data_IF_297818199997
#
_entry.id   IF_297818199997
#
_cell.length_a   1.000
_cell.length_b   1.000
_cell.length_c   1.000
_cell.angle_alpha   90.00
_cell.angle_beta   90.00
_cell.angle_gamma   90.00
#
_symmetry.space_group_name_H-M   'P 1'
#
loop_
_entity.id
_entity.type
_entity.pdbx_description
1 polymer ?
#
# COMPACT_ATOMS: atom_id res chain seq x y z
N UNK A 1 -3.64 19.98 -16.77
CA UNK A 1 -3.80 20.39 -15.70
C UNK A 1 -4.57 19.81 -14.48
N UNK A 2 -5.96 20.17 -14.76
CA UNK A 2 -7.14 19.75 -14.25
C UNK A 2 -7.24 18.09 -14.30
N UNK A 3 -6.56 17.76 -15.42
CA UNK A 3 -7.12 16.65 -15.29
C UNK A 3 -5.75 15.48 -14.66
N UNK A 4 -4.73 15.96 -14.88
CA UNK A 4 -3.70 15.52 -13.83
C UNK A 4 -3.78 15.51 -12.37
N UNK A 5 -4.21 16.71 -11.87
CA UNK A 5 -4.25 16.98 -10.31
C UNK A 5 -5.47 16.22 -10.25
N UNK A 6 -6.91 15.18 -10.75
CA UNK A 6 -7.49 14.59 -10.69
C UNK A 6 -7.34 13.24 -10.98
N UNK A 7 -6.09 13.22 -11.67
CA UNK A 7 -5.62 11.27 -11.45
C UNK A 7 -4.07 11.57 -10.11
N UNK A 8 -4.24 12.43 -10.01
CA UNK A 8 -3.26 12.08 -8.55
C UNK A 8 -4.01 12.40 -7.36
N UNK A 9 -5.19 12.91 -7.09
CA UNK A 9 -6.10 13.00 -6.44
C UNK A 9 -6.48 11.42 -6.08
N UNK A 10 -7.00 10.61 -7.38
CA UNK A 10 -7.20 9.50 -6.89
C UNK A 10 -6.28 8.33 -6.88
N UNK A 11 -4.92 8.53 -7.20
CA UNK A 11 -3.73 7.89 -6.42
C UNK A 11 -3.79 7.96 -4.98
N UNK A 12 -3.48 9.26 -4.84
CA UNK A 12 -3.32 9.61 -3.30
C UNK A 12 -4.62 8.83 -2.58
N UNK A 13 -5.79 8.80 -2.81
CA UNK A 13 -6.81 8.58 -2.22
C UNK A 13 -6.62 6.86 -1.96
N UNK A 14 -6.24 6.33 -3.70
CA UNK A 14 -5.71 4.81 -3.57
C UNK A 14 -4.51 4.38 -2.46
N UNK A 15 -3.70 5.00 -2.70
CA UNK A 15 -2.42 4.93 -1.75
C UNK A 15 -2.76 4.66 0.17
N UNK A 16 -3.54 6.01 0.32
CA UNK A 16 -4.48 6.49 1.50
C UNK A 16 -5.16 4.70 2.11
N UNK A 17 -5.81 4.33 1.24
CA UNK A 17 -6.97 3.24 1.46
C UNK A 17 -6.21 1.91 1.62
N UNK A 18 -5.05 1.59 1.07
CA UNK A 18 -4.29 0.24 0.62
C UNK A 18 -3.30 0.74 1.83
N UNK A 19 -2.81 1.51 2.27
CA UNK A 19 -1.29 1.83 3.66
C UNK A 19 -2.25 1.62 4.92
N UNK A 20 -3.70 1.84 4.72
CA UNK A 20 -4.57 2.15 5.85
C UNK A 20 -3.93 2.20 7.41
N UNK A 21 -3.59 3.17 7.86
CA UNK A 21 -2.12 4.10 8.40
C UNK A 21 -3.45 3.43 9.66
N UNK A 22 -4.42 3.70 10.00
CA UNK A 22 -4.76 3.51 11.46
C UNK A 22 -5.18 1.66 11.55
N UNK A 23 -5.47 0.93 10.34
CA UNK A 23 -4.92 -0.44 10.99
C UNK A 23 -3.64 -0.97 11.06
N UNK A 24 -2.81 -0.23 10.87
CA UNK A 24 -1.02 -0.29 11.39
C UNK A 24 -0.71 -0.36 12.85
N UNK A 25 -1.70 0.75 13.01
CA UNK A 25 -1.23 1.21 14.89
C UNK A 25 -1.31 -0.31 15.85
N UNK A 26 -2.00 -1.15 15.75
CA UNK A 26 -1.86 -2.43 16.75
C UNK A 26 -0.84 -2.66 16.40
N UNK A 27 -0.62 -3.22 15.33
CA UNK A 27 0.93 -3.88 14.89
C UNK A 27 2.15 -3.34 15.06
N UNK A 28 2.03 -1.91 14.68
CA UNK A 28 3.24 -0.85 15.12
C UNK A 28 3.43 -0.91 16.42
N UNK A 29 2.29 -0.73 17.41
CA UNK A 29 2.18 -1.00 19.20
C UNK A 29 2.83 -2.66 19.61
N UNK A 30 2.59 -3.33 19.10
CA UNK A 30 2.86 -4.88 19.18
C UNK A 30 4.75 -4.99 19.23
N UNK A 31 4.56 -4.55 17.94
CA UNK A 31 6.51 -4.31 17.51
C UNK A 31 7.29 -3.90 18.48
N UNK A 32 6.56 -2.44 19.06
CA UNK A 32 7.67 -1.58 19.29
C UNK A 32 7.44 -1.73 21.33
N UNK A 33 7.15 -2.29 21.71
CA UNK A 33 6.07 -2.43 23.08
C UNK A 33 7.75 -2.88 24.17
N UNK A 34 8.75 -3.12 23.32
CA UNK A 34 9.77 -2.98 24.23
C UNK A 34 11.03 -1.81 23.80
N UNK A 35 10.64 -1.21 22.93
CA UNK A 35 11.08 -0.14 22.62
C UNK A 35 10.96 1.09 23.53
N UNK A 36 12.39 1.64 23.62
CA UNK A 36 11.75 3.24 24.39
C UNK A 36 10.95 4.16 23.31
N UNK A 37 10.88 5.20 23.95
CA UNK A 37 9.95 6.33 23.32
C UNK A 37 11.15 7.34 22.16
N UNK A 38 12.27 6.91 22.30
CA UNK A 38 13.42 7.57 21.14
C UNK A 38 13.57 6.35 20.22
N UNK A 39 13.86 5.47 20.50
CA UNK A 39 13.86 4.04 20.29
C UNK A 39 12.84 3.90 18.46
N UNK A 40 11.53 4.10 19.34
CA UNK A 40 10.27 4.21 18.68
C UNK A 40 9.49 5.16 17.97
N UNK A 41 10.69 6.19 17.82
CA UNK A 41 10.44 7.27 16.86
C UNK A 41 11.32 7.23 15.87
N UNK A 42 12.38 6.59 16.29
CA UNK A 42 13.41 5.99 14.99
C UNK A 42 13.09 5.10 13.91
N UNK A 43 12.14 4.36 14.58
CA UNK A 43 11.65 2.59 13.99
C UNK A 43 10.39 3.32 12.99
N UNK A 44 9.39 4.81 13.43
CA UNK A 44 8.61 5.06 12.82
C UNK A 44 8.96 5.96 11.26
N UNK A 45 10.45 6.66 12.08
CA UNK A 45 11.14 7.18 10.43
C UNK A 45 11.59 6.44 9.83
N UNK A 46 12.32 5.38 9.78
CA UNK A 46 12.73 4.28 9.34
C UNK A 46 11.90 3.62 8.59
N UNK A 47 10.47 3.36 9.22
CA UNK A 47 9.86 2.76 8.42
C UNK A 47 8.54 3.36 7.35
N UNK A 48 8.59 4.74 7.57
CA UNK A 48 8.40 5.88 6.25
C UNK A 48 9.79 6.05 5.56
N UNK A 49 10.70 6.13 5.65
CA UNK A 49 11.62 6.16 4.37
C UNK A 49 11.76 5.21 3.77
N UNK A 50 11.57 3.77 3.93
CA UNK A 50 11.42 2.44 3.34
C UNK A 50 10.24 2.71 2.81
N UNK A 51 8.95 2.75 3.22
CA UNK A 51 8.25 3.38 2.25
C UNK A 51 8.43 4.30 0.86
N UNK A 52 8.98 5.16 1.49
CA UNK A 52 9.14 6.55 0.41
C UNK A 52 9.94 5.59 -1.07
N UNK A 53 11.17 5.07 -0.34
CA UNK A 53 12.01 4.20 -1.03
C UNK A 53 11.82 3.67 -1.87
N UNK A 54 10.79 2.40 -1.63
CA UNK A 54 9.99 1.21 -2.10
C UNK A 54 9.32 1.53 -3.13
N UNK A 55 8.31 2.62 -3.11
CA UNK A 55 7.30 3.23 -3.80
C UNK A 55 7.75 4.31 -4.60
N UNK A 56 8.96 4.79 -4.45
CA UNK A 56 9.62 5.43 -5.53
C UNK A 56 10.40 4.40 -6.43
N UNK A 57 10.98 3.51 -6.24
CA UNK A 57 11.81 2.39 -6.71
C UNK A 57 10.76 1.57 -7.24
N UNK A 58 9.61 1.69 -7.19
CA UNK A 58 8.19 0.59 -7.52
C UNK A 58 7.93 1.36 -8.79
N UNK A 59 7.38 2.66 -8.58
CA UNK A 59 7.24 3.33 -9.14
C UNK A 59 8.12 3.85 -11.30
N UNK A 60 9.38 4.35 -10.73
CA UNK A 60 10.19 4.30 -11.79
C UNK A 60 10.75 3.02 -12.23
N UNK A 61 11.23 2.16 -11.53
CA UNK A 61 11.87 0.73 -12.03
C UNK A 61 10.32 -0.65 -12.62
N UNK A 62 9.29 -0.52 -11.56
CA UNK A 62 7.97 -1.46 -11.60
C UNK A 62 7.68 -1.76 -12.96
N UNK A 63 7.83 -0.65 -13.52
CA UNK A 63 7.57 -1.46 -15.29
C UNK A 63 8.52 -2.00 -16.18
N UNK A 64 9.57 -1.71 -16.15
CA UNK A 64 11.10 -2.23 -16.40
C UNK A 64 10.80 -3.10 -16.02
N UNK A 65 11.01 -3.95 -15.22
CA UNK A 65 10.96 -5.05 -14.12
C UNK A 65 9.63 -5.97 -15.11
N UNK A 66 8.61 -5.36 -14.83
CA UNK A 66 7.01 -6.45 -15.55
C UNK A 66 7.81 -6.64 -17.18
N UNK A 67 8.03 -6.02 -17.89
CA UNK A 67 8.35 -5.59 -19.35
C UNK A 67 9.53 -7.08 -19.92
N UNK A 68 10.83 -6.93 -18.63
CA UNK A 68 11.99 -8.20 -18.08
C UNK A 68 11.44 -9.65 -18.32
N UNK A 69 10.45 -9.50 -17.67
CA UNK A 69 9.30 -10.79 -17.68
C UNK A 69 8.69 -11.05 -18.43
N UNK A 70 8.15 -10.29 -19.59
CA UNK A 70 7.14 -10.13 -20.79
C UNK A 70 5.79 -10.29 -19.90
N UNK A 71 5.55 -9.64 -18.50
CA UNK A 71 4.68 -9.45 -18.12
C UNK A 71 3.70 -8.01 -18.81
N UNK A 72 2.14 -7.60 -19.35
CA UNK A 72 1.66 -6.65 -19.74
C UNK A 72 1.32 -5.77 -18.62
N UNK A 73 1.02 -4.89 -18.33
CA UNK A 73 0.05 -3.67 -17.72
C UNK A 73 -0.69 -4.33 -17.15
N UNK A 74 -1.61 -4.26 -18.24
CA UNK A 74 -3.11 -4.74 -18.43
C UNK A 74 -3.20 -6.01 -17.32
N UNK A 75 -2.93 -7.53 -17.67
CA UNK A 75 -1.86 -8.66 -16.83
C UNK A 75 -1.86 -8.28 -15.30
N UNK A 76 -1.16 -7.58 -14.97
CA UNK A 76 -0.57 -6.72 -13.74
C UNK A 76 -1.82 -6.12 -12.94
N UNK A 77 -2.36 -5.12 -13.60
CA UNK A 77 -3.73 -4.75 -13.47
C UNK A 77 -4.53 -5.73 -12.36
N UNK A 78 -4.75 -6.81 -13.21
CA UNK A 78 -5.76 -8.06 -13.27
C UNK A 78 -5.24 -8.41 -11.98
N UNK A 79 -3.76 -9.01 -11.77
CA UNK A 79 -3.46 -10.05 -10.60
C UNK A 79 -2.99 -9.31 -9.15
N UNK A 80 -2.82 -7.71 -9.89
CA UNK A 80 -3.09 -6.52 -8.35
C UNK A 80 -3.77 -6.41 -7.80
N UNK A 81 -5.25 -6.73 -8.97
CA UNK A 81 -6.51 -6.04 -8.76
C UNK A 81 -7.11 -7.05 -7.05
N UNK A 82 -7.01 -8.40 -7.77
CA UNK A 82 -7.47 -9.74 -7.00
C UNK A 82 -6.35 -9.39 -5.55
N UNK A 83 -5.01 -8.79 -5.45
CA UNK A 83 -4.41 -9.53 -4.20
C UNK A 83 -4.85 -7.89 -3.26
N UNK A 84 -5.14 -6.91 -3.83
CA UNK A 84 -5.87 -5.55 -3.32
C UNK A 84 -7.40 -6.29 -2.58
N UNK A 85 -7.71 -7.03 -3.38
CA UNK A 85 -9.69 -7.88 -3.09
C UNK A 85 -9.15 -8.72 -1.99
N UNK A 86 -7.91 -9.39 -1.94
CA UNK A 86 -7.65 -10.33 -0.95
C UNK A 86 -7.45 -9.03 0.71
N UNK A 87 -6.52 -8.42 0.06
CA UNK A 87 -6.41 -7.30 1.06
C UNK A 87 -8.11 -6.69 1.93
N UNK A 88 -8.63 -6.26 0.83
CA UNK A 88 -10.03 -5.47 1.22
C UNK A 88 -10.33 -6.69 2.10
N UNK A 89 -11.08 -7.86 1.99
CA UNK A 89 -11.52 -8.78 2.41
C UNK A 89 -11.10 -9.04 3.75
N UNK A 90 -9.91 -9.22 3.80
CA UNK A 90 -9.36 -9.27 5.08
C UNK A 90 -9.32 -8.50 6.12
N UNK A 91 -9.23 -6.88 5.53
CA UNK A 91 -9.79 -5.71 6.05
C UNK A 91 -11.14 -5.29 6.85
N UNK A 92 -12.02 -5.99 5.87
CA UNK A 92 -13.76 -6.04 6.00
C UNK A 92 -13.93 -7.00 7.20
N UNK A 93 -13.54 -8.13 7.46
CA UNK A 93 -13.59 -9.20 8.76
C UNK A 93 -12.99 -8.68 9.73
N UNK A 94 -12.21 -7.47 9.56
CA UNK A 94 -11.31 -7.19 10.94
C UNK A 94 -10.75 -8.29 11.59
N UNK A 95 -9.95 -9.43 10.53
CA UNK A 95 -9.10 -10.05 11.16
C UNK A 95 -7.55 -8.97 11.40
N UNK A 96 -7.79 -8.44 12.35
CA UNK A 96 -6.52 -7.90 12.89
C UNK A 96 -5.20 -8.62 11.98
N UNK A 97 -4.22 -8.45 10.96
CA UNK A 97 -3.75 -9.34 10.06
C UNK A 97 -2.96 -10.66 10.69
N UNK A 98 -3.98 -11.59 10.08
CA UNK A 98 -3.07 -13.00 10.23
C UNK A 98 -1.97 -12.96 9.09
N UNK A 99 -1.58 -11.44 8.96
CA UNK A 99 0.17 -12.18 8.07
C UNK A 99 0.53 -12.82 9.22
N UNK A 100 0.37 -13.98 9.19
CA UNK A 100 1.35 -15.07 10.00
C UNK A 100 2.64 -14.72 8.80
N UNK A 101 3.43 -13.79 9.28
CA UNK A 101 5.50 -14.57 9.38
C UNK A 101 4.76 -15.92 10.00
N UNK A 102 5.40 -16.82 8.79
CA UNK A 102 5.26 -18.30 9.73
C UNK A 102 6.43 -18.07 11.10
N UNK A 103 6.27 -18.18 12.49
CA UNK A 103 6.94 -18.13 13.10
C UNK A 103 8.29 -18.65 12.54
N UNK A 104 8.82 -19.23 11.52
CA UNK A 104 10.11 -19.60 10.70
C UNK A 104 10.87 -18.82 10.17
N UNK A 105 10.12 -17.57 9.69
CA UNK A 105 9.86 -16.30 8.46
C UNK A 105 10.40 -15.21 9.69
N UNK A 106 10.10 -15.05 10.86
CA UNK A 106 10.68 -14.69 11.98
C UNK A 106 11.38 -15.19 12.66
N UNK A 107 11.88 -16.16 12.73
CA UNK A 107 13.18 -17.22 13.34
C UNK A 107 14.18 -17.00 12.45
N UNK A 108 14.56 -16.81 11.19
CA UNK A 108 15.33 -16.39 10.36
C UNK A 108 15.79 -14.91 10.44
N UNK A 109 14.91 -14.27 10.79
CA UNK A 109 15.54 -12.69 11.12
C UNK A 109 16.08 -12.66 12.37
N UNK A 110 16.21 -13.67 13.46
CA UNK A 110 16.77 -13.50 14.56
C UNK A 110 17.70 -13.94 14.74
N UNK A 111 18.74 -14.81 13.75
CA UNK A 111 19.81 -14.94 13.78
C UNK A 111 20.92 -14.13 13.26
N UNK A 112 21.25 -13.19 12.63
CA UNK A 112 21.71 -12.44 12.31
C UNK A 112 22.08 -10.99 13.16
N UNK A 113 22.90 -11.18 13.71
CA UNK A 113 23.82 -10.02 14.39
C UNK A 113 23.91 -8.50 13.30
N UNK A 114 21.93 -7.63 12.84
CA UNK A 114 22.53 -6.58 12.55
C UNK A 114 20.71 -5.80 13.19
N UNK A 115 21.75 -5.34 14.25
CA UNK A 115 20.28 -4.15 14.51
C UNK A 115 20.73 -3.57 12.56
N UNK A 116 19.54 -3.82 11.81
CA UNK A 116 19.71 -3.14 11.06
C UNK A 116 18.48 -3.30 9.95
N UNK A 117 16.85 -2.81 9.90
CA UNK A 117 16.54 -1.90 9.06
C UNK A 117 15.87 -3.70 8.17
N UNK A 118 14.29 -3.69 8.19
CA UNK A 118 13.60 -4.28 6.86
C UNK A 118 13.21 -5.75 7.44
N UNK A 119 11.97 -6.40 7.99
CA UNK A 119 11.06 -7.19 7.18
C UNK A 119 9.83 -6.48 7.46
N UNK A 120 9.38 -5.53 7.86
CA UNK A 120 8.26 -5.31 8.42
C UNK A 120 7.58 -3.96 7.67
N UNK A 121 8.38 -3.07 7.50
CA UNK A 121 8.00 -1.90 6.91
C UNK A 121 7.78 -1.86 5.37
N UNK A 122 8.56 -3.04 4.60
CA UNK A 122 8.08 -3.28 3.03
C UNK A 122 7.00 -3.95 2.84
N UNK A 123 6.90 -5.11 3.45
CA UNK A 123 5.91 -5.75 3.56
C UNK A 123 4.60 -5.36 3.78
N UNK A 124 4.59 -4.75 4.88
CA UNK A 124 3.06 -4.15 5.47
C UNK A 124 2.63 -2.78 4.95
N UNK A 125 3.43 -1.52 4.73
CA UNK A 125 2.84 -0.42 4.45
C UNK A 125 3.54 -0.14 2.82
N UNK A 126 4.59 -0.75 2.77
CA UNK A 126 5.13 -0.70 0.96
C UNK A 126 4.21 -1.97 0.54
N UNK A 127 3.26 -2.28 0.45
CA UNK A 127 3.18 -3.92 0.23
C UNK A 127 3.03 -3.76 -1.28
N UNK A 128 2.70 -5.19 -1.37
CA UNK A 128 2.19 -5.45 -3.43
C UNK A 128 1.23 -4.91 -3.81
N UNK A 129 0.13 -4.26 -2.78
CA UNK A 129 -0.72 -3.13 -3.21
C UNK A 129 -0.66 -2.13 -3.48
N UNK A 130 0.32 -1.62 -2.62
CA UNK A 130 0.65 0.11 -2.93
C UNK A 130 2.07 -0.21 -3.75
N UNK A 131 2.61 -1.02 -4.49
CA UNK A 131 3.65 -0.84 -5.38
C UNK A 131 2.99 -1.28 -6.49
N UNK A 132 1.77 -2.01 -6.62
CA UNK A 132 0.62 -2.06 -8.10
C UNK A 132 0.16 -0.60 -8.26
N UNK A 133 -0.30 0.25 -7.35
CA UNK A 133 -0.66 1.36 -7.70
C UNK A 133 0.05 2.45 -8.10
N UNK A 134 1.06 2.30 -7.56
CA UNK A 134 2.24 3.21 -8.23
C UNK A 134 3.10 3.09 -9.76
N UNK A 135 3.00 2.02 -9.83
CA UNK A 135 3.54 1.40 -10.73
C UNK A 135 2.07 1.74 -12.07
N UNK A 136 1.38 1.26 -11.48
CA UNK A 136 -0.20 1.34 -12.74
C UNK A 136 -0.56 3.26 -12.73
N UNK A 137 -0.28 3.96 -12.19
CA UNK A 137 0.06 5.31 -11.83
C UNK A 137 0.75 6.06 -13.01
N UNK A 138 1.82 5.62 -12.39
CA UNK A 138 3.27 5.66 -13.54
C UNK A 138 2.80 5.42 -15.00
N UNK A 139 2.62 4.44 -15.13
CA UNK A 139 2.16 3.68 -16.50
C UNK A 139 1.04 4.74 -17.69
N UNK A 140 0.23 4.91 -16.54
CA UNK A 140 -0.71 5.95 -17.34
C UNK A 140 -0.80 7.79 -17.64
N UNK A 141 0.48 8.04 -16.92
CA UNK A 141 1.03 9.36 -17.17
C UNK A 141 2.31 9.43 -17.68
N UNK A 142 2.61 9.71 -18.62
CA UNK A 142 3.96 9.89 -19.30
C UNK A 142 4.50 11.28 -19.35
N UNK A 143 3.38 12.16 -18.62
CA UNK A 143 3.84 13.21 -18.41
C UNK A 143 5.13 13.99 -17.56
N UNK A 144 5.69 14.62 -17.30
CA UNK A 144 6.58 15.15 -16.44
C UNK A 144 5.74 15.93 -15.29
N UNK A 145 4.78 16.67 -15.73
CA UNK A 145 3.92 17.04 -14.83
C UNK A 145 3.32 15.93 -13.73
N UNK A 146 2.88 14.56 -14.85
CA UNK A 146 2.32 13.73 -13.88
C UNK A 146 2.99 12.69 -13.05
N UNK A 147 4.47 12.82 -13.39
CA UNK A 147 5.51 12.03 -12.89
C UNK A 147 5.77 12.86 -11.36
N UNK A 148 5.84 14.14 -11.21
CA UNK A 148 6.10 15.33 -10.17
C UNK A 148 5.29 15.11 -9.23
N UNK A 149 4.01 14.98 -9.42
CA UNK A 149 2.70 15.08 -8.95
C UNK A 149 2.67 13.54 -7.95
N UNK A 150 3.06 12.41 -8.83
CA UNK A 150 3.16 11.14 -8.21
C UNK A 150 4.11 11.56 -6.90
N UNK A 151 5.17 11.55 -7.76
CA UNK A 151 6.30 12.13 -6.48
C UNK A 151 5.96 12.30 -5.32
N UNK A 152 4.75 13.50 -5.29
CA UNK A 152 4.63 13.94 -4.35
C UNK A 152 3.54 13.31 -3.02
N UNK A 153 2.86 12.64 -4.00
CA UNK A 153 1.66 11.85 -3.53
C UNK A 153 2.13 10.53 -2.91
N UNK A 154 3.09 10.20 -2.88
CA UNK A 154 4.32 9.11 -2.61
C UNK A 154 4.62 9.67 -1.14
N UNK A 155 5.56 10.87 -1.10
CA UNK A 155 6.12 11.80 -0.30
C UNK A 155 5.02 11.91 1.12
N UNK A 156 3.92 12.48 0.42
CA UNK A 156 2.72 12.88 1.17
C UNK A 156 2.11 11.07 1.84
N UNK A 157 2.24 10.18 1.47
CA UNK A 157 2.10 8.76 1.76
C UNK A 157 2.96 8.21 2.89
N UNK A 158 3.95 8.65 2.38
CA UNK A 158 5.18 8.15 3.51
C UNK A 158 5.37 9.36 4.63
N UNK A 159 4.82 10.80 4.40
CA UNK A 159 4.64 11.15 5.88
C UNK A 159 2.94 10.83 6.39
N UNK A 160 2.17 10.43 5.68
CA UNK A 160 1.20 10.01 6.57
C UNK A 160 1.16 8.64 7.52
N UNK A 161 1.96 7.95 6.70
CA UNK A 161 2.73 6.81 7.60
C UNK A 161 3.79 7.05 8.94
N UNK A 162 4.45 8.11 8.64
CA UNK A 162 5.23 8.73 9.50
C UNK A 162 4.69 9.34 11.02
N UNK A 163 3.18 10.11 10.37
CA UNK A 163 2.33 10.70 11.72
C UNK A 163 1.24 9.89 12.22
N UNK A 164 0.79 8.71 11.61
CA UNK A 164 0.42 7.54 12.39
C UNK A 164 1.03 6.87 12.98
N UNK A 165 2.33 6.27 12.53
CA UNK A 165 2.80 5.39 13.55
C UNK A 165 3.64 6.23 14.60
N UNK A 166 3.80 7.28 14.71
CA UNK A 166 4.38 9.21 15.65
C UNK A 166 3.24 8.46 16.67
N UNK A 167 1.83 8.78 15.90
CA UNK A 167 0.64 8.91 17.18
C UNK A 167 0.13 7.74 17.24
N UNK A 168 0.81 6.82 17.16
CA UNK A 168 0.11 5.05 17.20
C UNK A 168 -0.59 4.98 18.52
N UNK A 169 0.17 5.60 19.91
CA UNK A 169 -0.09 5.47 20.58
C UNK A 169 -1.33 5.99 21.76
N UNK A 170 -1.40 7.58 21.33
CA UNK A 170 -2.77 8.17 21.41
C UNK A 170 -3.98 7.90 20.52
N UNK A 171 -3.51 7.92 19.74
CA UNK A 171 -4.47 7.50 18.74
C UNK A 171 -5.35 5.73 18.90
N UNK A 172 -3.99 5.02 19.08
CA UNK A 172 -4.86 4.05 19.51
C UNK A 172 -6.17 4.36 21.09
N UNK A 173 -5.22 4.72 21.79
CA UNK A 173 -6.15 4.75 23.12
C UNK A 173 -7.65 5.71 23.14
N UNK A 174 -7.00 6.60 21.78
CA UNK A 174 -8.89 7.42 21.76
C UNK A 174 -9.43 7.04 20.72
N UNK A 175 -9.08 5.43 19.70
CA UNK A 175 -10.23 5.40 19.21
C UNK A 175 -10.83 3.72 20.05
N UNK A 176 -9.61 3.03 20.32
CA UNK A 176 -9.38 1.48 21.35
C UNK A 176 -9.57 1.19 19.68
N UNK A 177 -9.89 -0.82 20.49
CA UNK A 177 -9.42 -1.61 19.46
C UNK A 177 -11.34 -1.41 18.33
N UNK A 178 -12.42 -1.17 19.10
CA UNK A 178 -13.67 -1.05 18.03
C UNK A 178 -13.39 -0.22 17.04
N UNK A 179 -12.79 1.23 17.63
CA UNK A 179 -12.39 2.30 17.02
C UNK A 179 -11.59 2.26 15.03
N UNK A 180 -10.69 1.46 15.88
CA UNK A 180 -9.90 0.67 14.87
C UNK A 180 -10.32 0.11 13.86
N UNK A 181 -10.76 -1.12 14.61
CA UNK A 181 -11.85 -2.00 13.52
C UNK A 181 -13.02 -1.17 12.68
N UNK A 182 -13.59 -0.86 12.63
CA UNK A 182 -14.44 -0.20 12.34
C UNK A 182 -13.94 1.06 11.05
N UNK A 183 -12.77 1.32 11.63
CA UNK A 183 -12.05 2.55 10.35
C UNK A 183 -11.44 1.79 9.21
N UNK A 184 -10.41 0.60 10.38
CA UNK A 184 -10.17 -0.61 9.12
C UNK A 184 -10.66 -1.22 8.15
N UNK A 185 -12.17 -1.06 8.72
CA UNK A 185 -13.24 -1.97 7.80
C UNK A 185 -13.90 -0.48 6.65
N UNK A 186 -13.54 0.23 6.74
CA UNK A 186 -13.89 1.83 6.07
C UNK A 186 -13.27 1.52 4.94
N UNK A 187 -12.04 1.79 5.22
CA UNK A 187 -10.89 1.26 4.46
C UNK A 187 -10.49 0.54 3.56
N UNK A 188 -11.04 -1.12 4.10
CA UNK A 188 -11.77 -2.29 3.33
C UNK A 188 -12.05 -2.03 2.15
N UNK A 189 -13.58 -1.31 2.81
CA UNK A 189 -15.26 -1.25 1.56
C UNK A 189 -14.21 -0.38 0.38
N UNK A 190 -13.40 0.85 0.33
CA UNK A 190 -13.06 1.76 -0.67
C UNK A 190 -11.87 0.72 -0.82
N UNK A 191 -11.10 0.20 -0.25
CA UNK A 191 -9.92 -0.64 -1.09
C UNK A 191 -10.57 -1.75 -2.24
N UNK A 192 -11.76 -2.31 -1.47
CA UNK A 192 -12.71 -3.33 -2.80
C UNK A 192 -13.02 -2.86 -3.57
N UNK A 193 -13.60 -1.04 -3.61
CA UNK A 193 -13.85 -0.58 -4.86
C UNK A 193 -12.86 -0.36 -5.78
N UNK A 194 -11.70 0.18 -5.43
CA UNK A 194 -10.14 0.24 -5.82
C UNK A 194 -10.12 -1.33 -6.57
N UNK A 195 -9.79 -2.36 -5.73
CA UNK A 195 -9.23 -3.64 -6.67
C UNK A 195 -10.62 -3.92 -7.63
N UNK A 196 -11.91 -3.70 -7.45
CA UNK A 196 -12.98 -3.95 -8.63
C UNK A 196 -12.61 -3.51 -9.60
N UNK A 197 -12.09 -1.67 -10.12
CA UNK A 197 -11.63 -1.23 -11.01
C UNK A 197 -10.37 -1.42 -11.60
N UNK A 198 -9.36 -2.11 -10.85
CA UNK A 198 -8.12 -2.35 -11.35
C UNK A 198 -8.21 -3.75 -12.30
N UNK A 199 -9.25 -4.74 -11.43
CA UNK A 199 -9.34 -5.96 -12.64
C UNK A 199 -10.00 -5.67 -13.71
N UNK A 200 -11.57 -4.84 -13.49
CA UNK A 200 -12.25 -4.49 -14.76
C UNK A 200 -11.78 -3.41 -15.66
N UNK A 201 -10.80 -2.78 -15.17
CA UNK A 201 -9.60 -2.06 -16.47
C UNK A 201 -8.89 -3.34 -17.21
N UNK A 202 -8.08 -4.13 -16.23
CA UNK A 202 -7.24 -4.55 -16.54
C UNK A 202 -8.04 -5.93 -17.77
N UNK A 203 -9.35 -6.46 -17.45
CA UNK A 203 -10.05 -7.28 -17.84
C UNK A 203 -10.54 -6.61 -19.47
N UNK A 204 -10.69 -5.33 -19.21
CA UNK A 204 -11.24 -4.45 -20.42
C UNK A 204 -10.55 -4.55 -21.69
N UNK A 205 -8.71 -3.79 -21.57
CA UNK A 205 -7.41 -4.28 -21.78
C UNK A 205 -7.05 -5.55 -22.59
N UNK A 206 -7.49 -6.59 -21.43
CA UNK A 206 -6.68 -7.90 -21.98
C UNK A 206 -7.98 -7.80 -23.09
N UNK A 207 -9.16 -7.79 -23.05
CA UNK A 207 -10.04 -8.07 -23.94
C UNK A 207 -11.34 -7.55 -24.75
N UNK A 208 -10.24 -6.60 -25.11
CA UNK A 208 -11.34 -5.13 -26.15
C UNK A 208 -12.81 -6.16 -26.92
N UNK A 209 -12.47 -7.38 -27.19
CA UNK A 209 -14.15 -7.71 -27.77
C UNK A 209 -15.38 -7.69 -26.42
N UNK A 210 -15.18 -7.68 -25.17
CA UNK A 210 -16.21 -7.91 -24.22
C UNK A 210 -16.64 -7.02 -24.00
N UNK A 211 -16.03 -5.68 -24.57
CA UNK A 211 -16.56 -3.98 -23.71
C UNK A 211 -17.43 -3.82 -25.43
N UNK A 212 -17.45 -4.23 -26.27
CA UNK A 212 -17.98 -3.94 -27.85
C UNK A 212 -19.70 -4.41 -27.55
N UNK A 213 -19.75 -6.01 -26.82
CA UNK A 213 -21.06 -6.62 -26.68
C UNK A 213 -22.47 -5.74 -26.38
N UNK A 214 -22.11 -4.49 -25.73
CA UNK A 214 -22.72 -3.06 -25.11
C UNK A 214 -23.32 -2.48 -25.77
N UNK A 215 -23.00 -2.07 -26.95
CA UNK A 215 -23.43 -1.25 -27.88
C UNK A 215 -23.95 -1.82 -28.91
N UNK A 216 -24.49 -2.37 -28.89
CA UNK A 216 -26.08 -2.88 -30.46
C UNK A 216 -27.02 -3.46 -29.58
#
# INVERSE_FOLDING_TARGET
>A
MAAELHSALQTLIALLAILNPVGAIPIFIALTSDEDPQQRLATAKLASRAVAVVLLTSAFLGEYILQFFGISIAAFQVAGGMVLMLLAFNMLQAKSSRYRHTPEEAAEGMQKEAVAVVPLAIPLLAGPGTMVTVIIAHHKNASWLASGLLIIDILVIAGVAYAALRLAEPLSRRLGVTGINISTRIFGLVLAAIAVTFIANGLAALFPGLVHIRMS
#
